data_IF_020426220387
#
_entry.id   IF_020426220387
#
_cell.length_a   1.000
_cell.length_b   1.000
_cell.length_c   1.000
_cell.angle_alpha   90.00
_cell.angle_beta   90.00
_cell.angle_gamma   90.00
#
_symmetry.space_group_name_H-M   'P 1'
#
loop_
_entity.id
_entity.type
_entity.pdbx_description
1 polymer ?
#
# COMPACT_ATOMS: atom_id res chain seq x y z
N UNK A 1 -1.17 62.94 -26.52
CA UNK A 1 -0.30 62.09 -26.72
C UNK A 1 -0.61 61.02 -25.00
N UNK A 2 -1.12 61.47 -24.05
CA UNK A 2 -1.36 61.41 -22.65
C UNK A 2 -2.27 60.31 -22.33
N UNK A 3 -3.54 59.89 -23.40
CA UNK A 3 -3.86 58.14 -23.34
C UNK A 3 -3.14 57.24 -24.03
N UNK A 4 -2.44 57.49 -24.58
CA UNK A 4 -1.90 56.40 -25.25
C UNK A 4 -0.69 55.34 -24.08
N UNK A 5 -0.24 56.58 -23.45
CA UNK A 5 0.81 56.11 -22.03
C UNK A 5 -0.45 55.61 -20.84
N UNK A 6 -1.58 56.01 -20.75
CA UNK A 6 -2.15 55.39 -19.73
C UNK A 6 -2.83 54.22 -19.95
N UNK A 7 -3.31 53.41 -21.47
CA UNK A 7 -3.75 52.70 -21.85
C UNK A 7 -2.62 51.71 -22.23
N UNK A 8 -1.09 51.81 -22.14
CA UNK A 8 -0.18 51.36 -21.77
C UNK A 8 0.17 50.94 -20.76
N UNK A 9 0.04 51.30 -20.09
CA UNK A 9 0.59 51.03 -18.32
C UNK A 9 -0.80 50.12 -17.82
N UNK A 10 -1.85 50.29 -18.27
CA UNK A 10 -3.24 49.71 -17.96
C UNK A 10 -2.79 47.99 -18.39
N UNK A 11 -2.16 47.96 -19.60
CA UNK A 11 -1.54 46.79 -20.14
C UNK A 11 -0.68 46.02 -19.44
N UNK A 12 0.21 46.82 -18.94
CA UNK A 12 1.58 46.13 -18.30
C UNK A 12 0.64 45.62 -16.99
N UNK A 13 -0.04 46.49 -16.16
CA UNK A 13 -0.98 46.17 -14.89
C UNK A 13 -1.36 44.90 -14.59
N UNK A 14 -2.61 44.76 -16.59
CA UNK A 14 -3.42 43.40 -16.59
C UNK A 14 -2.38 42.43 -16.67
N UNK A 15 -1.31 42.69 -17.74
CA UNK A 15 -0.39 41.03 -18.01
C UNK A 15 0.16 41.16 -16.62
N UNK A 16 0.94 41.97 -15.44
CA UNK A 16 1.48 41.89 -14.29
C UNK A 16 0.66 40.96 -13.38
N UNK A 17 -0.75 41.10 -13.76
CA UNK A 17 -1.50 40.71 -12.70
C UNK A 17 -2.04 38.79 -13.16
N UNK A 18 -2.00 38.49 -14.60
CA UNK A 18 -2.05 37.56 -15.02
C UNK A 18 -0.84 36.88 -14.26
N UNK A 19 0.59 37.22 -14.76
CA UNK A 19 2.24 36.50 -14.09
C UNK A 19 1.96 36.08 -12.82
N UNK A 20 1.61 36.82 -11.85
CA UNK A 20 1.39 36.75 -10.59
C UNK A 20 -0.03 35.74 -9.95
N UNK A 21 -0.78 35.79 -11.05
CA UNK A 21 -2.24 34.39 -10.57
C UNK A 21 -1.76 33.11 -11.22
N UNK A 22 -0.72 32.94 -11.73
CA UNK A 22 0.09 32.25 -12.54
C UNK A 22 0.91 31.59 -11.92
N UNK A 23 1.41 32.64 -10.93
CA UNK A 23 2.36 32.05 -9.84
C UNK A 23 1.71 31.47 -8.91
N UNK A 24 0.80 32.15 -8.51
CA UNK A 24 -0.18 31.88 -7.15
C UNK A 24 -0.75 30.39 -7.72
N UNK A 25 -1.35 29.89 -8.62
CA UNK A 25 -1.78 28.93 -9.64
C UNK A 25 -0.73 27.66 -9.32
N UNK A 26 0.61 27.84 -9.82
CA UNK A 26 2.06 27.44 -9.72
C UNK A 26 2.15 26.65 -8.13
N UNK A 27 2.25 27.39 -7.61
CA UNK A 27 2.64 27.71 -5.75
C UNK A 27 1.89 26.66 -4.89
N UNK A 28 0.13 26.88 -5.69
CA UNK A 28 -1.32 25.91 -4.68
C UNK A 28 -1.05 24.80 -5.29
N UNK A 29 -0.39 24.82 -6.90
CA UNK A 29 -0.35 23.18 -7.38
C UNK A 29 0.01 22.44 -6.86
N UNK A 30 1.74 22.98 -6.81
CA UNK A 30 3.18 22.39 -6.24
C UNK A 30 2.95 21.88 -4.56
N UNK A 31 2.74 22.85 -4.36
CA UNK A 31 2.18 22.70 -2.51
C UNK A 31 1.01 21.78 -2.35
N UNK A 32 -0.28 21.55 -3.11
CA UNK A 32 -1.23 20.33 -3.20
C UNK A 32 -0.18 18.65 -3.15
N UNK A 33 0.23 18.94 -4.68
CA UNK A 33 0.97 18.10 -5.15
C UNK A 33 2.23 17.60 -4.14
N UNK A 34 2.86 18.54 -3.12
CA UNK A 34 3.50 17.60 -2.12
C UNK A 34 2.90 17.10 -1.20
N UNK A 35 1.22 17.61 -1.03
CA UNK A 35 0.44 16.83 0.18
C UNK A 35 -0.07 15.67 0.25
N UNK A 36 -0.11 15.31 -2.01
CA UNK A 36 -0.88 14.13 -2.04
C UNK A 36 -0.02 12.95 -2.44
N UNK A 37 0.90 13.32 -2.09
CA UNK A 37 2.22 12.37 -2.48
C UNK A 37 2.12 11.42 -1.01
N UNK A 38 1.62 9.67 -1.67
CA UNK A 38 1.39 8.81 -1.04
C UNK A 38 2.79 8.21 -0.20
N UNK A 39 2.88 7.82 0.86
CA UNK A 39 4.56 7.89 1.38
C UNK A 39 4.99 6.46 2.06
N UNK A 40 3.24 5.59 2.15
CA UNK A 40 3.03 4.24 2.31
C UNK A 40 2.61 3.12 1.53
N UNK A 41 2.85 2.22 1.23
CA UNK A 41 2.15 1.30 0.34
C UNK A 41 1.60 0.05 1.21
N UNK A 42 0.59 -0.68 0.29
CA UNK A 42 -0.02 -1.67 1.03
C UNK A 42 0.80 -3.03 1.04
N UNK A 43 0.99 -3.74 1.35
CA UNK A 43 2.00 -5.20 1.66
C UNK A 43 1.35 -6.04 1.91
N UNK A 44 1.47 -7.30 1.02
CA UNK A 44 0.85 -8.94 0.62
C UNK A 44 1.85 -9.91 1.41
N UNK A 45 1.18 -10.28 2.69
CA UNK A 45 1.69 -11.32 2.91
C UNK A 45 0.56 -12.82 2.83
N UNK A 46 1.81 -13.88 2.82
CA UNK A 46 1.02 -15.62 3.02
C UNK A 46 0.60 -15.24 4.33
N UNK A 47 -0.71 -16.45 4.45
CA UNK A 47 -1.34 -16.96 5.51
C UNK A 47 -0.15 -17.51 6.42
N UNK A 48 -0.07 -17.39 8.03
CA UNK A 48 0.86 -18.24 8.68
C UNK A 48 2.65 -17.29 8.80
N UNK A 49 2.92 -16.45 7.49
CA UNK A 49 3.76 -16.21 7.50
C UNK A 49 4.02 -15.17 8.67
N UNK A 50 5.58 -15.09 8.71
CA UNK A 50 6.29 -13.66 9.81
C UNK A 50 5.43 -12.48 9.42
N UNK A 51 5.72 -10.99 10.49
CA UNK A 51 4.90 -10.04 10.04
C UNK A 51 6.06 -9.35 9.21
N UNK A 52 5.94 -8.62 7.81
CA UNK A 52 6.56 -7.91 7.34
C UNK A 52 7.34 -6.69 8.13
N UNK A 53 8.82 -5.86 7.81
CA UNK A 53 9.25 -5.32 8.36
C UNK A 53 8.42 -3.80 8.22
N UNK A 54 8.73 -3.04 8.91
CA UNK A 54 8.17 -1.54 9.31
C UNK A 54 8.95 -0.86 7.84
N UNK A 55 9.91 -0.91 7.64
CA UNK A 55 10.31 -0.63 5.68
C UNK A 55 9.76 -0.84 4.41
N UNK A 56 8.77 -2.28 4.71
CA UNK A 56 8.25 -2.75 3.61
C UNK A 56 6.92 -1.25 3.58
N UNK A 57 6.42 -1.23 4.51
CA UNK A 57 5.38 -0.27 3.98
C UNK A 57 5.48 1.11 3.78
N UNK A 58 6.88 1.36 3.64
CA UNK A 58 7.54 2.70 3.23
C UNK A 58 7.69 2.63 1.90
N UNK A 59 7.64 3.71 1.03
CA UNK A 59 7.74 3.69 -0.32
C UNK A 59 9.07 4.38 -0.50
N UNK A 60 9.75 4.77 0.61
CA UNK A 60 10.98 5.15 0.61
C UNK A 60 11.52 4.43 2.22
N UNK A 61 12.28 3.39 2.06
CA UNK A 61 12.91 2.64 3.06
C UNK A 61 13.76 3.39 3.91
N UNK A 62 14.75 4.38 3.26
CA UNK A 62 15.46 5.08 3.97
C UNK A 62 15.05 5.87 5.35
N UNK A 63 13.75 6.03 5.73
CA UNK A 63 13.20 6.71 6.17
C UNK A 63 12.82 5.99 7.92
N UNK A 64 13.43 6.72 9.19
CA UNK A 64 12.91 5.81 10.35
C UNK A 64 11.26 5.87 10.50
N UNK A 65 10.83 4.81 10.77
CA UNK A 65 9.48 4.70 10.64
C UNK A 65 9.48 3.70 11.71
N UNK A 66 8.47 3.68 12.74
CA UNK A 66 8.29 2.99 13.66
C UNK A 66 6.02 2.49 13.58
N UNK A 67 5.88 1.25 13.54
CA UNK A 67 4.57 0.79 13.77
C UNK A 67 3.70 1.49 14.94
N UNK A 68 2.87 2.20 14.84
CA UNK A 68 1.78 2.23 16.10
C UNK A 68 1.01 1.34 16.44
N UNK A 69 0.36 0.85 15.38
CA UNK A 69 -0.82 -0.31 15.99
C UNK A 69 -0.15 -1.21 16.17
N UNK A 70 -0.52 -2.42 16.79
CA UNK A 70 -0.01 -3.53 18.01
C UNK A 70 0.14 -4.36 17.20
N UNK A 71 1.29 -4.41 16.03
CA UNK A 71 1.13 -5.79 15.04
C UNK A 71 1.82 -6.84 15.80
N UNK A 72 1.74 -7.18 16.89
CA UNK A 72 2.09 -8.74 17.47
C UNK A 72 1.06 -9.07 18.01
N UNK A 73 -0.21 -8.41 17.79
CA UNK A 73 -1.86 -9.18 18.54
C UNK A 73 -2.24 -9.39 16.91
N UNK A 74 -1.90 -9.22 16.04
CA UNK A 74 -2.40 -9.39 14.71
C UNK A 74 -2.93 -11.26 14.81
N UNK A 75 -3.46 -11.66 14.00
CA UNK A 75 -3.55 -13.46 14.12
C UNK A 75 -3.28 -13.03 12.22
N UNK A 76 -2.28 -13.35 12.32
CA UNK A 76 -1.22 -13.58 10.77
C UNK A 76 -2.00 -14.86 10.15
N UNK A 77 -2.16 -15.65 10.98
CA UNK A 77 -2.78 -17.14 9.76
C UNK A 77 -4.30 -16.89 9.37
N UNK A 78 -5.04 -15.90 9.68
CA UNK A 78 -6.27 -15.50 8.99
C UNK A 78 -6.13 -14.50 7.80
N UNK A 79 -6.87 -15.29 6.40
CA UNK A 79 -6.30 -14.48 5.00
C UNK A 79 -7.51 -12.63 5.26
N UNK A 80 -7.10 -11.88 5.14
CA UNK A 80 -7.78 -10.88 5.35
C UNK A 80 -7.15 -9.33 4.92
N UNK A 81 -7.76 -8.40 5.57
CA UNK A 81 -6.68 -6.74 5.42
C UNK A 81 -6.99 -6.34 6.65
N UNK A 82 -5.72 -5.97 7.04
CA UNK A 82 -5.55 -5.47 8.30
C UNK A 82 -5.12 -4.06 8.32
N UNK A 83 -5.89 -2.77 8.89
CA UNK A 83 -5.50 -1.41 8.94
C UNK A 83 -4.11 -1.59 9.55
N UNK A 84 -3.23 -0.57 9.05
CA UNK A 84 -1.93 -0.68 10.18
C UNK A 84 -1.18 0.75 10.37
N UNK A 85 -1.20 1.08 11.25
CA UNK A 85 -0.75 2.72 11.28
C UNK A 85 0.74 2.84 11.37
N UNK A 86 1.56 3.61 10.94
CA UNK A 86 2.78 4.28 10.88
C UNK A 86 3.65 5.82 11.22
N UNK A 87 3.84 5.66 12.37
CA UNK A 87 4.54 7.03 12.56
C UNK A 87 6.02 6.65 11.86
N UNK A 88 6.07 8.04 11.11
CA UNK A 88 7.16 8.58 10.25
C UNK A 88 7.18 9.86 10.01
N UNK A 89 8.15 10.78 10.34
CA UNK A 89 8.55 11.98 11.00
C UNK A 89 7.97 12.82 11.30
N UNK A 90 7.16 12.23 12.74
CA UNK A 90 6.26 13.22 13.30
C UNK A 90 5.20 12.68 13.12
N UNK A 91 4.92 11.94 11.79
CA UNK A 91 3.04 12.21 11.17
C UNK A 91 2.73 10.78 10.84
N UNK A 92 1.41 10.01 11.55
CA UNK A 92 1.23 9.28 11.89
C UNK A 92 0.31 9.05 9.88
N UNK A 93 0.81 7.88 9.15
CA UNK A 93 0.31 7.31 8.06
C UNK A 93 -0.25 5.91 7.76
N UNK A 94 -1.85 5.64 7.42
CA UNK A 94 -2.39 4.57 7.43
C UNK A 94 -2.46 3.84 6.22
N UNK A 95 -2.14 2.63 6.44
CA UNK A 95 -1.81 1.92 5.70
C UNK A 95 -2.46 0.20 5.70
N UNK A 96 -2.38 -0.71 4.84
CA UNK A 96 -3.03 -1.88 4.59
C UNK A 96 -2.31 -3.22 4.72
N UNK A 97 -1.97 -4.14 5.44
CA UNK A 97 -1.87 -4.95 5.32
C UNK A 97 -2.59 -6.55 4.98
N UNK A 98 -2.50 -6.98 3.64
CA UNK A 98 -3.27 -7.71 3.34
C UNK A 98 -2.30 -9.65 3.48
N UNK A 99 -3.46 -10.04 4.15
CA UNK A 99 -3.16 -11.49 4.31
C UNK A 99 -3.97 -12.08 3.33
N UNK A 100 -3.08 -13.28 2.57
CA UNK A 100 -3.78 -13.89 1.85
C UNK A 100 -3.20 -15.73 1.95
N UNK A 101 -4.52 -16.15 1.45
CA UNK A 101 -3.66 -17.56 1.33
C UNK A 101 -3.44 -18.21 0.02
N UNK A 102 -2.10 -18.84 -0.69
CA UNK A 102 -2.02 -18.93 -1.72
C UNK A 102 -1.23 -20.44 -1.99
N UNK A 103 -0.87 -20.65 -0.50
CA UNK A 103 -0.11 -22.27 -0.53
C UNK A 103 -1.19 -23.06 -0.96
N UNK A 104 -0.72 -23.90 -2.05
CA UNK A 104 -1.79 -25.17 -2.05
C UNK A 104 -1.55 -26.19 -1.11
N UNK A 105 -2.23 -27.09 -0.54
CA UNK A 105 -2.27 -28.29 0.30
C UNK A 105 -1.11 -29.28 -0.24
N UNK A 106 -0.65 -30.05 0.17
CA UNK A 106 0.58 -30.81 -0.60
C UNK A 106 -0.34 -32.64 -0.45
N UNK A 107 -0.24 -33.19 -1.40
CA UNK A 107 -0.60 -34.30 -1.38
C UNK A 107 0.17 -35.47 -2.45
N UNK A 108 0.42 -36.76 -1.58
CA UNK A 108 1.14 -37.52 -2.92
C UNK A 108 -0.01 -39.40 -2.80
N UNK A 109 -0.04 -39.52 -4.04
CA UNK A 109 -1.12 -40.68 -4.32
C UNK A 109 -0.46 -41.42 -4.59
N UNK A 110 -1.20 -43.01 -3.51
CA UNK A 110 -0.56 -44.53 -3.39
C UNK A 110 -1.20 -45.18 -3.62
N UNK A 111 -0.40 -46.17 -4.88
CA UNK A 111 -1.06 -46.96 -5.14
C UNK A 111 -1.25 -48.11 -4.19
N UNK A 112 -2.68 -48.47 -4.26
CA UNK A 112 -3.03 -49.89 -3.33
C UNK A 112 -3.55 -51.04 -3.64
N UNK A 113 -2.89 -52.19 -3.63
CA UNK A 113 -3.62 -53.72 -3.81
C UNK A 113 -4.80 -53.89 -2.80
N UNK A 114 -5.82 -54.44 -3.38
CA UNK A 114 -6.52 -54.63 -2.52
C UNK A 114 -7.23 -56.06 -2.75
N UNK A 115 -7.28 -56.95 -1.94
CA UNK A 115 -8.10 -58.17 -1.73
C UNK A 115 -9.20 -58.33 -1.90
N UNK A 116 -9.99 -59.16 -2.87
CA UNK A 116 -11.49 -59.29 -3.27
C UNK A 116 -12.14 -59.45 -2.04
N UNK A 117 -12.69 -58.64 -1.70
CA UNK A 117 -14.25 -58.87 -0.75
C UNK A 117 -13.59 -57.62 0.27
N UNK A 118 -12.33 -56.96 0.44
CA UNK A 118 -12.01 -55.88 1.24
C UNK A 118 -12.51 -54.68 0.82
N UNK A 119 -12.77 -54.31 2.04
CA UNK A 119 -13.13 -52.66 1.93
C UNK A 119 -12.53 -51.30 1.90
N UNK A 120 -11.88 -50.88 0.90
CA UNK A 120 -11.00 -49.69 1.00
C UNK A 120 -11.57 -48.03 1.16
N UNK A 121 -11.00 -47.49 1.90
CA UNK A 121 -11.05 -46.08 2.13
C UNK A 121 -10.30 -45.24 1.22
N UNK A 122 -10.99 -43.96 1.31
CA UNK A 122 -10.47 -42.40 0.36
C UNK A 122 -9.31 -42.46 0.65
N UNK A 123 -8.94 -42.34 1.97
CA UNK A 123 -7.70 -42.32 2.94
C UNK A 123 -6.53 -42.82 2.26
N UNK A 124 -6.66 -44.36 1.67
CA UNK A 124 -6.09 -45.43 1.74
C UNK A 124 -5.12 -45.11 0.47
N UNK A 125 -5.68 -43.82 -0.24
CA UNK A 125 -5.18 -43.66 -1.31
C UNK A 125 -4.09 -42.36 -1.86
N UNK A 126 -4.04 -41.97 -0.79
CA UNK A 126 -3.30 -40.42 -0.54
C UNK A 126 -2.44 -40.53 0.88
N UNK A 127 -1.23 -40.01 0.80
CA UNK A 127 -0.32 -39.44 1.76
C UNK A 127 0.25 -38.15 1.97
N UNK A 128 0.88 -37.75 3.17
CA UNK A 128 1.28 -36.57 3.22
C UNK A 128 -0.33 -35.30 2.95
N UNK A 129 -0.96 -35.18 3.55
CA UNK A 129 -2.24 -34.89 3.45
C UNK A 129 -2.07 -33.55 4.62
#
# INVERSE_FOLDING_TARGET
>A
MIRRKKRRRQRRRRVFLLFVNLFILIYLGGFAYMQLNQKTKVVTIEAGSPMADVGEFLIDQRKDARFITDVSSLDLSRPGIYSIQIEMDGKVYHTSLRVVDTVPPKAVSVNYTAMKGETVTADSFVKNI
#
